data_IF_405295792959
#
_entry.id   IF_405295792959
#
_cell.length_a   1.000
_cell.length_b   1.000
_cell.length_c   1.000
_cell.angle_alpha   90.00
_cell.angle_beta   90.00
_cell.angle_gamma   90.00
#
_symmetry.space_group_name_H-M   'P 1'
#
loop_
_entity.id
_entity.type
_entity.pdbx_description
1 polymer ?
#
# COMPACT_ATOMS: atom_id res chain seq x y z
N UNK A 1 10.08 -7.37 -5.12
CA UNK A 1 10.44 -6.27 -4.48
C UNK A 1 11.86 -5.51 -4.38
N UNK A 2 12.54 -4.56 -4.87
CA UNK A 2 13.95 -4.76 -4.01
C UNK A 2 14.08 -3.81 -3.19
N UNK A 3 14.42 -4.44 -2.04
CA UNK A 3 14.12 -3.74 -0.63
C UNK A 3 15.27 -2.58 -0.95
N UNK A 4 15.99 -1.75 -1.63
CA UNK A 4 16.52 -0.55 -0.74
C UNK A 4 16.42 0.58 -2.41
N UNK A 5 15.33 -0.37 -3.06
CA UNK A 5 14.61 1.35 -4.23
C UNK A 5 13.53 1.16 -4.06
N UNK A 6 13.04 0.63 -3.00
CA UNK A 6 11.17 0.81 -3.17
C UNK A 6 10.72 1.50 -1.55
N UNK A 7 10.13 2.74 -1.66
CA UNK A 7 9.62 3.55 -0.98
C UNK A 7 8.67 2.55 0.38
N UNK A 8 8.96 2.75 1.64
CA UNK A 8 7.94 1.66 2.79
C UNK A 8 6.73 2.24 2.18
N UNK A 9 6.27 3.49 1.67
CA UNK A 9 4.63 3.84 1.39
C UNK A 9 4.03 2.89 0.27
N UNK A 10 5.00 2.75 -0.86
CA UNK A 10 4.96 1.99 -1.48
C UNK A 10 4.34 0.50 -1.16
N UNK A 11 5.59 -0.04 -0.51
CA UNK A 11 5.23 -1.22 -0.19
C UNK A 11 3.91 -1.58 0.43
N UNK A 12 3.66 -0.53 1.24
CA UNK A 12 1.84 -0.31 2.43
C UNK A 12 0.62 -0.17 1.15
N UNK A 13 0.69 0.21 0.21
CA UNK A 13 -0.15 -0.05 -1.12
C UNK A 13 -0.03 -1.00 -1.94
N UNK A 14 0.77 -1.40 -2.00
CA UNK A 14 1.18 -2.73 -3.14
C UNK A 14 0.15 -3.47 -3.05
N UNK A 15 -0.67 -3.90 -4.26
CA UNK A 15 -1.82 -4.91 -4.51
C UNK A 15 -0.73 -5.99 -4.36
N UNK A 16 -1.14 -7.55 -3.78
CA UNK A 16 -0.70 -9.06 -3.26
C UNK A 16 -1.98 -9.27 -3.48
N UNK A 17 -1.75 -10.78 -3.62
CA UNK A 17 -2.72 -11.55 -3.80
C UNK A 17 -2.81 -12.08 -2.38
N UNK A 18 -3.99 -12.05 -2.26
CA UNK A 18 -4.57 -12.69 -0.68
C UNK A 18 -5.94 -14.20 -1.12
N UNK A 19 -5.93 -14.91 -0.23
CA UNK A 19 -7.00 -16.10 -0.21
C UNK A 19 -8.46 -15.01 0.60
N UNK A 20 -9.47 -15.25 0.03
CA UNK A 20 -11.17 -15.12 0.66
C UNK A 20 -10.97 -15.80 1.95
N UNK A 21 -10.96 -17.34 1.79
CA UNK A 21 -11.03 -18.37 2.39
C UNK A 21 -9.43 -18.67 2.91
N UNK A 22 -8.72 -18.58 4.07
CA UNK A 22 -7.36 -18.60 4.75
C UNK A 22 -6.90 -20.35 4.24
N UNK A 23 -5.71 -19.96 3.99
CA UNK A 23 -5.28 -21.72 3.55
C UNK A 23 -5.24 -22.24 4.07
N UNK A 24 -4.74 -21.83 5.20
CA UNK A 24 -4.66 -22.29 6.87
C UNK A 24 -6.18 -22.62 7.65
N UNK A 25 -7.51 -22.68 7.17
CA UNK A 25 -8.44 -22.83 7.22
C UNK A 25 -8.97 -23.90 6.03
N UNK A 26 -8.13 -24.72 5.09
CA UNK A 26 -8.81 -25.29 4.39
C UNK A 26 -9.39 -25.00 2.80
N UNK A 27 -8.96 -23.14 3.18
CA UNK A 27 -9.16 -23.04 1.50
C UNK A 27 -8.76 -23.19 0.05
N UNK A 28 -9.30 -23.28 -0.64
CA UNK A 28 -7.85 -23.60 -1.71
C UNK A 28 -7.13 -22.89 -2.52
N UNK A 29 -6.49 -23.50 -2.65
CA UNK A 29 -4.83 -22.64 -2.40
C UNK A 29 -4.87 -21.93 -4.52
N UNK A 30 -5.64 -22.90 -5.57
CA UNK A 30 -5.18 -23.09 -6.59
C UNK A 30 -6.55 -22.21 -7.23
N UNK A 31 -7.83 -21.94 -6.69
CA UNK A 31 -9.30 -21.81 -6.97
C UNK A 31 -8.87 -20.49 -7.14
N UNK A 32 -8.97 -19.84 -8.68
CA UNK A 32 -9.07 -18.25 -9.00
C UNK A 32 -10.56 -17.49 -8.38
N UNK A 33 -11.40 -18.31 -7.91
CA UNK A 33 -12.48 -17.52 -7.20
C UNK A 33 -11.78 -17.32 -5.22
N UNK A 34 -10.52 -18.37 -5.17
CA UNK A 34 -11.00 -17.95 -3.55
C UNK A 34 -9.76 -16.86 -3.52
N UNK A 35 -9.10 -16.27 -4.83
CA UNK A 35 -7.97 -15.47 -5.25
C UNK A 35 -8.09 -13.73 -5.19
N UNK A 36 -7.91 -13.05 -4.25
CA UNK A 36 -8.53 -11.45 -4.96
C UNK A 36 -6.83 -10.55 -4.29
N UNK A 37 -7.04 -9.68 -5.06
CA UNK A 37 -6.06 -8.51 -4.81
C UNK A 37 -6.18 -7.58 -3.62
N UNK A 38 -5.82 -8.07 -2.22
CA UNK A 38 -5.54 -6.65 -1.25
C UNK A 38 -3.95 -5.90 -1.16
N UNK A 39 -4.16 -4.94 -0.77
CA UNK A 39 -3.24 -4.25 -0.14
C UNK A 39 -2.19 -5.11 0.86
N UNK A 40 -1.19 -4.84 0.89
CA UNK A 40 -0.26 -5.73 2.27
C UNK A 40 -0.65 -5.37 3.74
N UNK A 41 -1.42 -3.74 4.26
CA UNK A 41 -1.90 -3.83 5.58
C UNK A 41 -3.29 -4.51 5.37
N UNK A 42 -3.97 -4.46 4.32
CA UNK A 42 -5.11 -4.94 3.90
C UNK A 42 -5.37 -6.79 4.63
N UNK A 43 -4.49 -6.81 3.80
CA UNK A 43 -4.17 -8.79 4.01
C UNK A 43 -3.48 -8.55 5.18
N UNK A 44 -2.98 -8.15 6.05
CA UNK A 44 -2.34 -8.54 7.05
C UNK A 44 -3.20 -8.59 8.56
N UNK A 45 -4.38 -7.33 8.30
CA UNK A 45 -5.16 -6.99 9.01
C UNK A 45 -6.71 -8.24 8.97
N UNK A 46 -7.01 -8.78 8.18
CA UNK A 46 -7.59 -9.92 7.14
C UNK A 46 -6.79 -11.07 8.25
N UNK A 47 -5.48 -11.58 7.75
CA UNK A 47 -4.98 -12.46 8.75
C UNK A 47 -6.12 -14.01 8.31
N UNK A 48 -6.12 -14.96 9.00
CA UNK A 48 -7.13 -16.07 9.06
C UNK A 48 -8.39 -16.08 9.20
N UNK A 49 -8.88 -14.49 9.27
CA UNK A 49 -10.47 -14.19 9.83
C UNK A 49 -11.12 -14.60 8.31
N UNK A 50 -12.51 -15.37 8.43
CA UNK A 50 -13.84 -15.32 7.81
C UNK A 50 -14.68 -14.09 7.84
N UNK A 51 -15.32 -14.40 6.52
CA UNK A 51 -15.99 -12.94 6.51
C UNK A 51 -15.28 -11.73 6.39
N UNK A 52 -14.46 -11.29 6.34
CA UNK A 52 -13.53 -10.04 6.07
C UNK A 52 -14.58 -9.92 4.88
N UNK A 53 -15.08 -8.74 4.86
CA UNK A 53 -15.62 -8.12 3.65
C UNK A 53 -14.60 -7.10 3.20
N UNK A 54 -14.45 -6.28 1.69
CA UNK A 54 -14.33 -5.44 1.14
C UNK A 54 -15.09 -4.29 2.12
N UNK A 55 -14.00 -3.33 2.99
CA UNK A 55 -14.49 -2.23 2.99
C UNK A 55 -14.81 -1.05 1.65
N UNK A 56 -15.66 -0.16 1.58
CA UNK A 56 -15.67 0.67 0.54
C UNK A 56 -14.26 1.77 1.55
N UNK A 57 -13.56 2.09 0.75
CA UNK A 57 -12.63 2.53 1.46
C UNK A 57 -12.77 3.98 0.59
N UNK A 58 -13.74 5.50 0.75
CA UNK A 58 -13.48 6.36 0.42
C UNK A 58 -12.09 7.06 -0.02
N UNK A 59 -12.01 7.70 -0.81
CA UNK A 59 -10.64 8.56 -0.94
C UNK A 59 -11.25 9.94 -1.24
N UNK A 60 -12.34 10.50 -1.47
CA UNK A 60 -12.78 11.59 -0.93
C UNK A 60 -12.04 12.34 -0.01
N UNK A 61 -11.41 13.55 -0.28
CA UNK A 61 -10.83 14.39 0.59
C UNK A 61 -9.03 13.83 0.77
N UNK A 62 -8.65 12.43 0.58
CA UNK A 62 -7.31 11.97 0.43
C UNK A 62 -6.76 12.92 -0.10
N UNK A 63 -5.83 14.31 -0.04
CA UNK A 63 -4.87 14.76 -0.77
C UNK A 63 -3.45 14.42 -0.84
N UNK A 64 -3.14 12.77 -0.15
CA UNK A 64 -1.75 12.32 -0.43
C UNK A 64 -0.95 12.61 0.94
N UNK A 65 -1.32 13.79 1.51
CA UNK A 65 -0.43 14.29 2.69
C UNK A 65 0.80 15.02 2.13
N UNK A 66 0.76 15.85 1.00
CA UNK A 66 1.57 16.48 -0.06
C UNK A 66 1.55 17.69 1.27
N UNK A 67 0.77 18.14 1.93
CA UNK A 67 1.24 19.34 2.69
C UNK A 67 2.35 19.01 3.74
N UNK A 68 2.64 17.90 3.87
CA UNK A 68 4.49 17.44 4.76
C UNK A 68 5.48 16.88 3.99
N UNK A 69 5.25 16.87 2.20
CA UNK A 69 5.76 16.14 1.88
C UNK A 69 7.68 17.34 1.72
N UNK A 70 7.43 18.04 1.52
CA UNK A 70 8.51 19.25 1.70
C UNK A 70 9.39 19.17 3.14
N UNK A 71 8.47 19.27 4.45
CA UNK A 71 9.12 18.94 5.52
C UNK A 71 9.78 17.75 5.63
N UNK A 72 9.45 16.49 5.09
CA UNK A 72 9.97 15.16 5.32
C UNK A 72 11.24 14.92 3.67
N UNK A 73 10.86 15.81 2.80
CA UNK A 73 12.40 15.66 1.53
C UNK A 73 13.47 16.65 2.49
N UNK A 74 13.04 17.63 3.04
CA UNK A 74 14.26 18.68 3.55
C UNK A 74 14.92 18.05 4.94
N UNK A 75 14.22 17.09 5.51
CA UNK A 75 14.98 16.33 6.32
C UNK A 75 15.82 15.10 6.03
N UNK A 76 15.87 15.32 5.07
CA UNK A 76 16.70 14.22 4.58
C UNK A 76 17.78 13.87 3.82
N UNK A 77 18.66 15.41 4.05
CA UNK A 77 19.93 15.92 3.24
C UNK A 77 21.17 14.86 3.12
N UNK A 78 21.18 15.15 1.73
CA UNK A 78 20.94 15.40 0.47
C UNK A 78 20.03 15.11 -0.15
N UNK A 79 19.13 16.23 -0.40
CA UNK A 79 17.54 15.42 -0.92
C UNK A 79 17.66 14.95 -2.29
N UNK A 80 17.39 13.86 -2.46
CA UNK A 80 17.54 13.05 -3.93
C UNK A 80 16.95 13.92 -5.22
N UNK A 81 17.35 12.97 -6.19
CA UNK A 81 16.83 14.26 -7.55
C UNK A 81 15.50 13.96 -7.71
N UNK A 82 14.91 12.50 -7.14
CA UNK A 82 13.19 12.33 -8.30
C UNK A 82 12.38 13.07 -6.74
N UNK A 83 13.04 13.53 -5.35
CA UNK A 83 12.29 14.51 -4.53
C UNK A 83 12.01 15.76 -5.17
N UNK A 84 13.24 16.53 -5.83
CA UNK A 84 13.10 17.31 -6.31
C UNK A 84 11.93 17.74 -7.18
N UNK A 85 11.72 16.50 -8.18
CA UNK A 85 11.10 16.65 -9.33
C UNK A 85 9.52 16.25 -8.74
N UNK A 86 9.32 16.03 -8.00
CA UNK A 86 8.16 15.88 -7.08
C UNK A 86 7.65 17.53 -6.72
N UNK A 87 8.54 17.97 -5.50
CA UNK A 87 8.42 18.99 -5.02
C UNK A 87 8.05 20.23 -6.16
N UNK A 88 8.60 20.60 -7.10
CA UNK A 88 8.50 20.86 -8.59
C UNK A 88 6.90 20.60 -8.88
N UNK A 89 6.71 19.94 -8.90
CA UNK A 89 5.62 18.94 -9.72
C UNK A 89 4.00 20.11 -8.68
N UNK A 90 4.20 19.48 -7.33
CA UNK A 90 3.73 19.74 -6.44
C UNK A 90 3.33 21.68 -6.00
N UNK A 91 4.17 22.40 -7.03
CA UNK A 91 4.17 23.70 -6.78
C UNK A 91 4.68 24.43 -5.75
N UNK A 92 5.15 23.87 -4.90
CA UNK A 92 6.09 24.34 -3.59
C UNK A 92 7.30 24.38 -3.66
#
# INVERSE_FOLDING_TARGET
MPVGRTHPAAIRVYPAVDHVHPVSLGGAWADPQNLVSACVPCNELKSDKLGWARGTFSNDGWNGLVEYYRALAERRAPIRRYHLDWLRALGT
#
